data_IF_941155441613
#
_entry.id   IF_941155441613
#
_cell.length_a   1.000
_cell.length_b   1.000
_cell.length_c   1.000
_cell.angle_alpha   90.00
_cell.angle_beta   90.00
_cell.angle_gamma   90.00
#
_symmetry.space_group_name_H-M   'P 1'
#
loop_
_entity.id
_entity.type
_entity.pdbx_description
1 polymer ?
#
# COMPACT_ATOMS: atom_id res chain seq x y z
N UNK A 1 5.51 7.97 -3.21
CA UNK A 1 5.94 6.82 -4.11
C UNK A 1 7.30 7.37 -4.56
N UNK A 2 7.66 8.75 -5.34
CA UNK A 2 9.07 9.03 -5.83
C UNK A 2 9.93 8.28 -5.08
N UNK A 3 10.27 8.00 -3.68
CA UNK A 3 11.34 7.39 -3.47
C UNK A 3 11.01 5.33 -3.84
N UNK A 4 9.97 5.42 -4.19
CA UNK A 4 9.94 3.88 -4.05
C UNK A 4 10.38 3.54 -5.43
N UNK A 5 10.49 4.00 -6.42
CA UNK A 5 11.77 3.77 -7.81
C UNK A 5 12.98 3.76 -7.54
N UNK A 6 12.96 4.62 -6.47
CA UNK A 6 14.71 4.59 -6.22
C UNK A 6 15.40 3.55 -5.65
N UNK A 7 14.26 2.96 -4.47
CA UNK A 7 14.57 1.74 -3.67
C UNK A 7 14.59 0.67 -4.64
N UNK A 8 13.56 0.32 -5.68
CA UNK A 8 13.75 -0.68 -6.24
C UNK A 8 14.93 -0.95 -7.08
N UNK A 9 16.08 -0.18 -7.73
CA UNK A 9 16.90 -0.62 -8.28
C UNK A 9 18.15 -1.18 -7.21
N UNK A 10 18.12 -1.09 -6.33
CA UNK A 10 18.63 -2.52 -5.11
C UNK A 10 18.52 -3.60 -5.26
N UNK A 11 18.30 -4.00 -5.74
CA UNK A 11 18.09 -5.36 -6.32
C UNK A 11 19.15 -5.70 -6.93
N UNK A 12 20.29 -6.41 -6.97
CA UNK A 12 21.48 -7.36 -7.67
C UNK A 12 22.11 -6.74 -7.69
N UNK A 13 23.28 -6.19 -7.29
CA UNK A 13 24.69 -6.07 -7.82
C UNK A 13 25.99 -7.63 -7.36
N UNK A 14 25.65 -8.14 -8.43
CA UNK A 14 26.31 -9.56 -8.39
C UNK A 14 27.69 -8.86 -8.73
N UNK A 15 28.52 -9.47 -7.85
CA UNK A 15 30.29 -9.22 -7.87
C UNK A 15 29.74 -10.65 -8.29
N UNK A 16 29.71 -11.74 -9.27
CA UNK A 16 30.28 -12.57 -9.91
C UNK A 16 31.81 -12.97 -10.07
N UNK A 17 32.41 -12.39 -9.03
CA UNK A 17 34.24 -13.01 -8.81
C UNK A 17 34.28 -14.40 -8.68
N UNK A 18 33.72 -15.59 -9.85
CA UNK A 18 34.39 -16.71 -9.82
C UNK A 18 35.59 -16.37 -10.23
N UNK A 19 36.83 -16.49 -9.18
CA UNK A 19 37.83 -16.47 -9.38
C UNK A 19 38.44 -18.16 -9.61
N UNK A 20 38.56 -18.56 -10.63
CA UNK A 20 39.19 -19.70 -11.67
C UNK A 20 38.91 -20.42 -12.20
N UNK A 21 37.52 -20.28 -12.59
CA UNK A 21 36.85 -21.51 -13.21
C UNK A 21 37.82 -21.20 -14.93
N UNK A 22 38.13 -22.66 -15.18
CA UNK A 22 38.53 -23.28 -16.49
C UNK A 22 37.87 -23.09 -17.99
N UNK A 23 36.26 -22.91 -17.77
CA UNK A 23 35.28 -22.41 -18.46
C UNK A 23 34.30 -21.54 -18.75
N UNK A 24 33.60 -21.11 -19.48
CA UNK A 24 32.26 -20.01 -19.08
C UNK A 24 31.39 -20.88 -18.32
N UNK A 25 30.87 -22.20 -18.98
CA UNK A 25 29.85 -22.96 -18.25
C UNK A 25 30.01 -22.95 -16.82
N UNK A 26 31.65 -23.29 -16.60
CA UNK A 26 31.49 -23.42 -14.69
C UNK A 26 31.38 -22.51 -14.52
N UNK A 27 31.97 -21.59 -14.65
CA UNK A 27 31.67 -20.05 -13.96
C UNK A 27 30.20 -19.92 -13.45
N UNK A 28 29.62 -19.52 -14.50
CA UNK A 28 27.85 -19.62 -14.83
C UNK A 28 27.42 -20.76 -13.90
N UNK A 29 27.49 -21.62 -13.89
CA UNK A 29 27.23 -22.52 -12.82
C UNK A 29 27.33 -22.64 -11.46
N UNK A 30 28.70 -22.05 -11.37
CA UNK A 30 29.16 -21.84 -9.54
C UNK A 30 28.26 -20.41 -9.23
N UNK A 31 28.28 -19.83 -10.26
CA UNK A 31 27.45 -18.12 -9.44
C UNK A 31 25.65 -18.60 -9.28
N UNK A 32 25.41 -19.66 -10.16
CA UNK A 32 24.08 -19.70 -9.84
C UNK A 32 23.79 -20.49 -8.92
N UNK A 33 25.01 -21.90 -8.22
CA UNK A 33 24.83 -22.77 -7.32
C UNK A 33 24.86 -22.00 -5.81
N UNK A 34 25.62 -20.71 -5.88
CA UNK A 34 25.37 -19.55 -4.77
C UNK A 34 24.17 -19.18 -4.54
N UNK A 35 23.46 -18.99 -5.68
CA UNK A 35 22.35 -17.87 -5.55
C UNK A 35 21.02 -19.52 -4.86
N UNK A 36 21.15 -20.49 -5.43
CA UNK A 36 20.78 -21.65 -4.93
C UNK A 36 20.96 -21.95 -3.73
N UNK A 37 22.21 -22.03 -3.18
CA UNK A 37 22.73 -22.24 -1.21
C UNK A 37 22.20 -21.11 -0.56
N UNK A 38 22.16 -19.63 -0.97
CA UNK A 38 21.46 -18.96 -0.17
C UNK A 38 22.17 -18.62 1.23
N UNK A 39 23.30 -18.99 1.23
CA UNK A 39 23.97 -18.52 2.46
C UNK A 39 24.16 -17.03 2.84
N UNK A 40 24.46 -16.88 3.78
CA UNK A 40 24.53 -15.46 4.49
C UNK A 40 25.09 -14.56 3.13
N UNK A 41 26.56 -14.88 3.39
CA UNK A 41 27.77 -13.87 2.61
C UNK A 41 26.67 -14.16 1.07
N UNK A 42 26.77 -14.70 0.39
CA UNK A 42 25.79 -14.78 -1.09
C UNK A 42 24.60 -13.38 -0.71
N UNK A 43 23.51 -13.44 0.66
CA UNK A 43 22.16 -12.54 0.33
C UNK A 43 23.31 -11.59 0.78
N UNK A 44 24.17 -11.29 1.68
CA UNK A 44 24.48 -9.73 1.73
C UNK A 44 25.69 -9.61 0.35
N UNK A 45 25.96 -10.14 -0.61
CA UNK A 45 26.52 -9.50 -1.82
C UNK A 45 25.26 -9.55 -2.73
N UNK A 46 24.29 -9.87 -2.71
CA UNK A 46 22.52 -9.84 -3.14
C UNK A 46 21.88 -8.14 -2.95
N UNK A 47 21.76 -8.07 -1.76
CA UNK A 47 21.68 -6.54 -1.20
C UNK A 47 22.91 -5.73 -0.89
N UNK A 48 23.63 -5.14 -1.85
CA UNK A 48 24.77 -4.95 -2.05
C UNK A 48 24.13 -3.46 -1.64
N UNK A 49 25.92 -3.89 -0.59
CA UNK A 49 25.75 -1.99 -0.28
C UNK A 49 26.44 -0.67 -0.68
N UNK A 50 26.28 -0.78 -1.96
CA UNK A 50 26.52 0.69 -3.10
C UNK A 50 25.09 1.28 -2.86
N UNK A 51 24.15 0.50 -2.85
CA UNK A 51 22.82 1.33 -2.88
C UNK A 51 22.18 1.65 -1.87
N UNK A 52 22.64 1.13 -0.65
CA UNK A 52 22.10 1.15 1.17
C UNK A 52 23.29 2.71 1.40
N UNK A 53 24.21 2.96 0.64
CA UNK A 53 25.51 4.04 1.07
C UNK A 53 25.18 5.52 0.41
N UNK A 54 23.23 5.73 -0.35
CA UNK A 54 23.40 6.98 -0.35
C UNK A 54 22.74 7.86 1.04
N UNK A 55 22.16 6.61 2.18
CA UNK A 55 21.88 7.15 3.14
C UNK A 55 23.15 6.69 4.46
N UNK A 56 23.34 7.83 4.28
CA UNK A 56 25.28 7.85 5.66
C UNK A 56 24.83 7.46 6.91
N UNK A 57 24.13 6.49 7.10
CA UNK A 57 24.15 5.48 8.12
C UNK A 57 25.09 4.06 7.97
N UNK A 58 26.07 4.01 8.21
CA UNK A 58 26.66 2.53 7.96
C UNK A 58 26.25 1.59 8.91
N UNK A 59 24.94 1.25 8.84
CA UNK A 59 24.40 -0.59 8.99
C UNK A 59 25.11 -1.41 8.22
N UNK A 60 25.83 -2.21 8.61
CA UNK A 60 26.40 -3.27 7.71
C UNK A 60 25.71 -4.93 7.85
N UNK A 61 24.64 -4.48 8.35
CA UNK A 61 24.10 -5.79 8.79
C UNK A 61 22.46 -5.62 7.86
N UNK A 62 22.38 -6.71 6.88
CA UNK A 62 21.26 -6.52 6.33
C UNK A 62 20.38 -7.06 7.07
N UNK A 63 18.98 -6.08 7.68
CA UNK A 63 18.56 -6.97 8.62
C UNK A 63 17.69 -8.19 8.07
N UNK A 64 17.32 -9.12 9.25
CA UNK A 64 16.95 -10.40 9.24
C UNK A 64 15.89 -10.56 8.15
N UNK A 65 14.49 -9.06 8.49
CA UNK A 65 13.09 -9.36 6.96
C UNK A 65 13.88 -9.67 5.88
N UNK A 66 14.67 -8.89 5.47
CA UNK A 66 15.45 -8.88 4.39
C UNK A 66 16.01 -10.25 3.32
N UNK A 67 16.97 -10.71 4.67
CA UNK A 67 17.46 -11.76 4.41
C UNK A 67 16.31 -13.07 4.21
N UNK A 68 15.23 -13.10 5.08
CA UNK A 68 14.32 -13.80 5.07
C UNK A 68 13.44 -13.45 3.65
N UNK A 69 13.02 -12.21 3.31
CA UNK A 69 12.60 -11.99 2.10
C UNK A 69 13.56 -12.92 1.04
N UNK A 70 14.69 -12.45 0.63
CA UNK A 70 15.42 -13.07 -0.18
C UNK A 70 15.39 -14.75 -0.42
N UNK A 71 15.85 -15.20 0.99
CA UNK A 71 15.26 -16.55 0.90
C UNK A 71 14.04 -17.55 0.32
N UNK A 72 13.01 -16.89 1.01
CA UNK A 72 11.56 -16.85 0.44
C UNK A 72 11.66 -16.80 -1.32
N UNK A 73 11.76 -15.53 -1.80
CA UNK A 73 11.68 -15.36 -3.22
C UNK A 73 12.64 -15.93 -3.76
N UNK A 74 13.94 -16.61 -3.96
CA UNK A 74 14.82 -18.24 -3.94
C UNK A 74 14.06 -19.07 -3.67
N UNK A 75 13.07 -19.61 -2.95
CA UNK A 75 13.70 -20.75 -2.38
C UNK A 75 13.19 -22.14 -3.31
N UNK A 76 12.50 -21.47 -4.22
CA UNK A 76 12.12 -22.75 -4.85
C UNK A 76 13.18 -22.20 -6.74
N UNK A 77 14.28 -21.84 -7.01
CA UNK A 77 14.92 -21.59 -7.70
C UNK A 77 15.78 -22.65 -8.08
N UNK A 78 15.75 -22.87 -9.60
CA UNK A 78 16.51 -24.00 -10.24
C UNK A 78 17.03 -23.41 -11.44
N UNK A 79 18.12 -23.86 -12.27
CA UNK A 79 18.13 -23.48 -13.38
C UNK A 79 18.64 -24.74 -14.44
N UNK A 80 18.84 -24.47 -15.63
CA UNK A 80 19.47 -25.21 -16.29
C UNK A 80 20.11 -24.48 -17.57
N UNK A 81 21.20 -25.02 -17.98
CA UNK A 81 22.21 -24.62 -18.83
C UNK A 81 21.47 -25.29 -20.55
N UNK A 82 21.26 -24.30 -20.98
CA UNK A 82 20.75 -24.78 -22.66
C UNK A 82 21.78 -24.59 -23.99
N UNK A 83 22.72 -23.78 -23.66
CA UNK A 83 23.86 -23.73 -24.74
C UNK A 83 25.04 -22.87 -24.13
N UNK A 84 26.42 -23.45 -25.11
CA UNK A 84 27.55 -22.18 -24.72
C UNK A 84 27.45 -21.83 -25.64
N UNK A 85 28.18 -20.84 -26.26
CA UNK A 85 28.90 -20.55 -27.18
C UNK A 85 30.27 -19.54 -27.21
N UNK A 86 31.43 -19.97 -27.37
CA UNK A 86 32.82 -19.56 -27.03
C UNK A 86 33.28 -19.04 -28.57
N UNK A 87 33.82 -17.85 -28.52
CA UNK A 87 34.73 -17.36 -29.47
C UNK A 87 35.89 -16.71 -28.59
N UNK A 88 36.62 -17.05 -28.65
CA UNK A 88 38.06 -16.68 -28.42
C UNK A 88 37.97 -15.88 -26.88
N UNK A 89 38.08 -14.74 -27.09
CA UNK A 89 38.10 -14.02 -25.78
C UNK A 89 36.64 -13.57 -25.59
N UNK A 90 35.50 -14.17 -25.87
CA UNK A 90 34.18 -13.60 -25.68
C UNK A 90 33.44 -15.36 -25.36
N UNK A 91 32.19 -15.16 -24.84
CA UNK A 91 31.11 -16.20 -24.72
C UNK A 91 29.59 -15.80 -24.22
N UNK A 92 28.95 -16.72 -24.10
CA UNK A 92 27.50 -16.31 -24.05
C UNK A 92 27.05 -17.91 -23.59
N UNK A 93 26.66 -18.34 -22.61
CA UNK A 93 25.65 -19.21 -21.93
C UNK A 93 24.22 -19.03 -21.70
N UNK A 94 23.54 -19.54 -22.35
CA UNK A 94 22.11 -19.30 -22.26
C UNK A 94 21.66 -20.17 -21.25
N UNK A 95 21.06 -19.80 -20.30
CA UNK A 95 20.10 -20.24 -18.99
C UNK A 95 18.94 -20.69 -19.30
N UNK A 96 18.35 -21.49 -19.02
CA UNK A 96 16.90 -21.23 -18.49
C UNK A 96 16.42 -20.91 -16.54
N UNK A 97 16.11 -20.36 -16.12
CA UNK A 97 15.91 -20.25 -15.12
C UNK A 97 14.16 -20.66 -14.68
N UNK A 98 14.45 -21.01 -13.64
CA UNK A 98 13.21 -21.63 -12.50
C UNK A 98 13.18 -20.91 -11.16
N UNK A 99 11.64 -19.93 -11.15
CA UNK A 99 11.60 -19.81 -9.95
C UNK A 99 9.94 -19.27 -9.97
N UNK A 100 9.39 -18.54 -8.69
CA UNK A 100 7.98 -17.71 -8.85
C UNK A 100 7.91 -17.04 -9.88
N UNK A 101 6.44 -16.95 -9.91
CA UNK A 101 5.72 -15.33 -10.94
C UNK A 101 6.12 -13.86 -10.28
N UNK A 102 7.60 -13.92 -10.76
CA UNK A 102 7.51 -12.71 -10.41
C UNK A 102 6.78 -11.10 -10.80
N UNK A 103 5.79 -11.43 -11.72
CA UNK A 103 4.43 -10.69 -12.30
C UNK A 103 3.72 -10.39 -11.06
N UNK A 104 3.13 -11.43 -11.06
CA UNK A 104 1.80 -11.68 -9.93
C UNK A 104 2.45 -11.01 -8.51
N UNK A 105 4.16 -11.34 -8.33
CA UNK A 105 4.92 -10.86 -6.97
C UNK A 105 4.84 -9.19 -7.08
N UNK A 106 5.06 -8.89 -8.45
CA UNK A 106 5.01 -7.50 -8.20
C UNK A 106 4.01 -6.74 -8.13
N UNK A 107 2.69 -7.42 -8.96
CA UNK A 107 1.77 -6.84 -8.56
C UNK A 107 1.15 -6.46 -7.25
N UNK A 108 1.34 -8.10 -6.40
CA UNK A 108 0.55 -8.17 -4.87
C UNK A 108 1.65 -6.93 -4.26
N UNK A 109 3.05 -6.77 -4.43
CA UNK A 109 3.36 -6.06 -3.48
C UNK A 109 3.49 -5.08 -4.14
N UNK A 110 3.27 -4.50 -5.15
CA UNK A 110 2.76 -2.86 -5.47
C UNK A 110 1.00 -2.58 -4.53
N UNK A 111 0.50 -3.63 -4.71
CA UNK A 111 -1.11 -3.57 -4.29
C UNK A 111 -0.94 -2.92 -2.58
N UNK A 112 -0.32 -4.12 -2.39
CA UNK A 112 0.03 -3.97 -0.49
C UNK A 112 1.01 -2.54 -0.35
N UNK A 113 1.92 -2.31 -0.70
CA UNK A 113 2.34 -0.61 -0.59
C UNK A 113 1.39 0.14 -1.10
N UNK A 114 0.39 0.53 -2.12
CA UNK A 114 -0.05 1.27 -2.51
C UNK A 114 -1.28 1.46 -1.12
N UNK A 115 -2.17 0.22 -0.85
CA UNK A 115 -2.37 0.37 0.51
C UNK A 115 -1.92 0.81 2.05
N UNK A 116 -0.57 0.66 1.89
CA UNK A 116 0.27 0.93 3.25
C UNK A 116 0.10 2.59 2.89
N UNK A 117 0.46 2.87 1.62
CA UNK A 117 1.07 4.32 2.08
C UNK A 117 -0.71 5.02 1.76
N UNK A 118 -1.79 4.89 1.29
CA UNK A 118 -2.76 5.46 1.70
C UNK A 118 -3.87 5.46 3.47
N UNK A 119 -3.02 4.49 3.64
CA UNK A 119 -3.54 4.58 5.16
C UNK A 119 -2.78 5.43 6.27
N UNK A 120 -3.92 6.47 6.48
CA UNK A 120 -3.18 7.33 7.63
C UNK A 120 -2.72 7.39 8.71
N UNK A 121 -2.60 6.08 9.44
CA UNK A 121 -2.38 5.04 10.77
C UNK A 121 -0.94 4.79 10.29
N UNK A 122 -0.25 4.75 9.61
CA UNK A 122 0.66 3.83 9.37
C UNK A 122 2.07 5.04 9.10
N UNK A 123 3.23 4.83 9.69
CA UNK A 123 4.25 5.97 9.73
C UNK A 123 4.68 5.38 8.43
N UNK A 124 5.17 5.94 7.09
CA UNK A 124 5.88 5.97 5.65
C UNK A 124 6.58 4.75 5.35
N UNK A 125 5.84 3.90 4.62
CA UNK A 125 6.78 2.81 4.58
C UNK A 125 7.74 2.73 3.08
N UNK A 126 8.30 4.17 3.63
CA UNK A 126 9.74 4.69 2.95
C UNK A 126 11.17 4.20 3.21
N UNK A 127 11.44 3.39 4.10
CA UNK A 127 12.51 3.23 4.22
C UNK A 127 12.51 1.51 3.86
N UNK A 128 13.90 1.11 3.60
CA UNK A 128 14.03 -0.16 3.14
C UNK A 128 13.52 -1.57 3.92
N UNK A 129 13.68 -1.03 5.02
CA UNK A 129 12.80 -2.35 5.99
C UNK A 129 12.05 -2.50 6.05
N UNK A 130 10.93 -1.43 5.93
CA UNK A 130 9.65 -1.11 5.23
C UNK A 130 9.31 -2.41 4.55
N UNK A 131 9.81 -2.32 3.09
CA UNK A 131 9.76 -2.74 1.79
C UNK A 131 9.98 -4.30 1.64
N UNK A 132 11.17 -4.58 2.76
CA UNK A 132 11.34 -5.63 2.67
C UNK A 132 10.48 -6.88 3.97
N UNK A 133 9.91 -6.05 4.92
CA UNK A 133 9.10 -6.40 5.36
C UNK A 133 7.60 -6.83 4.90
N UNK A 134 6.95 -6.06 4.00
CA UNK A 134 6.05 -6.09 3.37
C UNK A 134 6.13 -7.57 2.05
N UNK A 135 7.55 -7.42 1.95
CA UNK A 135 7.82 -8.39 1.08
C UNK A 135 8.14 -10.10 1.37
N UNK A 136 8.04 -9.68 2.41
CA UNK A 136 8.56 -11.32 3.20
C UNK A 136 7.04 -11.27 3.82
N UNK A 137 6.26 -10.51 4.41
CA UNK A 137 5.19 -11.06 4.83
C UNK A 137 4.02 -11.58 3.36
N UNK A 138 4.35 -10.98 2.39
CA UNK A 138 3.40 -11.32 1.28
C UNK A 138 3.97 -13.05 0.55
N UNK A 139 4.99 -13.21 0.26
CA UNK A 139 6.21 -14.44 0.00
C UNK A 139 5.30 -15.25 1.17
N UNK A 140 5.34 -14.91 2.38
CA UNK A 140 4.97 -16.05 3.49
C UNK A 140 3.53 -16.07 3.04
N UNK A 141 2.50 -15.31 3.05
CA UNK A 141 1.04 -15.40 2.64
C UNK A 141 0.78 -16.17 1.57
N UNK A 142 1.20 -15.85 0.65
CA UNK A 142 0.81 -15.81 -0.81
C UNK A 142 1.60 -17.15 -1.29
N UNK A 143 0.58 -18.18 -2.20
CA UNK A 143 1.36 -19.18 -3.15
C UNK A 143 1.63 -18.63 -4.73
N UNK A 144 2.62 -18.67 -4.85
CA UNK A 144 3.05 -18.32 -6.73
C UNK A 144 2.93 -19.22 -7.26
N UNK A 145 2.70 -19.59 -8.67
CA UNK A 145 2.98 -20.44 -9.49
C UNK A 145 4.60 -20.29 -10.17
N UNK A 146 5.14 -21.45 -10.07
CA UNK A 146 6.65 -21.34 -10.79
C UNK A 146 6.14 -21.04 -12.41
N UNK A 147 7.19 -19.73 -12.82
CA UNK A 147 7.85 -19.56 -13.94
C UNK A 147 9.11 -19.53 -14.63
N UNK A 148 9.16 -19.11 -16.37
CA UNK A 148 10.86 -19.89 -16.37
C UNK A 148 10.93 -18.56 -17.65
N UNK A 149 12.26 -18.51 -17.07
CA UNK A 149 12.88 -17.24 -17.63
C UNK A 149 14.18 -17.77 -18.55
N UNK A 150 14.74 -17.35 -19.61
CA UNK A 150 15.78 -17.12 -20.19
C UNK A 150 16.75 -16.24 -19.99
N UNK A 151 17.79 -16.39 -19.50
CA UNK A 151 18.71 -15.49 -19.24
C UNK A 151 20.27 -15.73 -19.88
N UNK A 152 20.56 -14.54 -20.77
CA UNK A 152 21.82 -14.96 -21.37
C UNK A 152 23.22 -14.64 -20.92
N UNK A 153 23.95 -15.00 -20.02
CA UNK A 153 25.27 -14.48 -19.28
C UNK A 153 26.58 -14.29 -20.66
N UNK A 154 26.90 -13.00 -20.95
CA UNK A 154 27.69 -12.57 -21.46
C UNK A 154 29.24 -12.36 -21.11
N UNK A 155 30.62 -13.52 -21.05
CA UNK A 155 31.76 -13.25 -20.78
C UNK A 155 32.52 -12.99 -21.56
N UNK A 156 33.50 -11.97 -21.01
CA UNK A 156 34.96 -11.71 -21.56
C UNK A 156 36.03 -12.56 -20.83
N UNK A 157 37.09 -12.59 -22.00
CA UNK A 157 38.16 -13.66 -21.27
C UNK A 157 39.41 -12.24 -20.37
N UNK A 158 39.60 -12.05 -19.26
CA UNK A 158 40.65 -11.28 -18.98
C UNK A 158 41.59 -11.90 -18.24
N UNK A 159 43.03 -11.44 -18.72
CA UNK A 159 44.22 -12.10 -18.52
C UNK A 159 43.82 -13.31 -18.16
N UNK A 160 43.50 -14.37 -18.94
CA UNK A 160 43.51 -15.41 -18.88
C UNK A 160 42.48 -16.04 -18.59
N UNK A 161 41.72 -15.24 -17.34
CA UNK A 161 40.21 -15.95 -16.74
C UNK A 161 38.84 -15.43 -17.23
N UNK A 162 37.83 -16.22 -17.41
CA UNK A 162 36.78 -15.27 -17.66
C UNK A 162 35.77 -14.82 -16.75
N UNK A 163 34.78 -13.84 -17.39
CA UNK A 163 34.69 -13.01 -15.91
C UNK A 163 32.98 -13.07 -16.84
N UNK A 164 32.00 -12.40 -15.89
CA UNK A 164 30.79 -12.72 -16.32
C UNK A 164 30.73 -11.01 -16.43
N UNK A 165 29.88 -11.01 -17.34
CA UNK A 165 29.26 -8.80 -17.83
C UNK A 165 28.26 -9.15 -16.98
N UNK A 166 27.90 -8.42 -16.12
CA UNK A 166 26.57 -8.08 -15.16
C UNK A 166 26.09 -6.98 -16.09
N UNK A 167 25.27 -6.87 -16.75
CA UNK A 167 23.89 -6.31 -17.30
C UNK A 167 22.68 -5.79 -16.52
N UNK A 168 21.93 -4.80 -16.80
CA UNK A 168 20.98 -4.58 -16.23
C UNK A 168 19.86 -5.57 -16.42
N UNK A 169 19.95 -5.95 -17.97
CA UNK A 169 19.20 -7.23 -18.13
C UNK A 169 19.20 -8.65 -17.77
N UNK A 170 20.31 -8.71 -17.35
CA UNK A 170 21.14 -10.09 -16.55
C UNK A 170 20.40 -9.90 -15.09
N UNK A 171 20.52 -9.27 -14.53
CA UNK A 171 20.11 -8.85 -13.02
C UNK A 171 18.40 -9.01 -13.29
N UNK A 172 17.59 -8.70 -14.36
CA UNK A 172 16.59 -8.36 -14.08
C UNK A 172 16.43 -10.24 -14.75
N UNK A 173 16.58 -10.65 -15.64
CA UNK A 173 16.27 -11.84 -16.03
C UNK A 173 16.80 -13.04 -14.85
N UNK A 174 17.92 -12.89 -13.92
CA UNK A 174 17.94 -14.21 -12.78
C UNK A 174 16.79 -13.72 -11.74
N UNK A 175 16.28 -12.63 -11.92
CA UNK A 175 15.01 -12.36 -11.20
C UNK A 175 13.68 -12.66 -11.39
N UNK A 176 13.80 -13.45 -12.56
CA UNK A 176 12.60 -12.95 -13.55
C UNK A 176 11.81 -12.64 -13.83
N UNK A 177 12.67 -11.41 -14.21
CA UNK A 177 11.72 -10.31 -15.11
C UNK A 177 10.52 -8.71 -13.27
N UNK A 178 11.24 -9.66 -12.03
CA UNK A 178 10.94 -8.58 -11.56
C UNK A 178 11.04 -7.03 -11.53
N UNK A 179 12.22 -6.92 -11.96
CA UNK A 179 12.72 -5.66 -11.81
C UNK A 179 12.40 -4.82 -12.92
N UNK A 180 11.78 -5.38 -14.10
CA UNK A 180 10.97 -4.70 -15.21
C UNK A 180 9.62 -4.26 -15.02
N UNK A 181 8.98 -5.78 -14.33
CA UNK A 181 7.54 -5.42 -13.50
C UNK A 181 6.99 -4.35 -12.78
N UNK A 182 8.01 -4.73 -11.75
CA UNK A 182 7.81 -3.42 -10.92
C UNK A 182 8.16 -2.03 -11.64
N UNK A 183 8.64 -1.94 -12.53
CA UNK A 183 8.69 -0.22 -12.77
C UNK A 183 8.01 -0.23 -14.62
N UNK A 184 7.18 -1.03 -14.50
CA UNK A 184 5.69 -0.86 -15.65
C UNK A 184 5.03 0.13 -14.67
N UNK A 185 4.09 1.46 -15.31
CA UNK A 185 3.53 2.08 -14.62
C UNK A 185 2.30 2.30 -14.96
N UNK A 186 1.97 0.43 -15.18
CA UNK A 186 0.85 0.09 -16.13
C UNK A 186 0.22 -1.19 -15.09
N UNK A 187 0.87 -1.97 -14.36
CA UNK A 187 1.45 -2.99 -13.64
C UNK A 187 -0.27 -2.90 -12.34
N UNK A 188 -0.74 -2.08 -11.70
CA UNK A 188 -1.90 -2.05 -11.09
C UNK A 188 -2.77 -1.21 -12.32
N UNK A 189 -4.28 -1.47 -12.06
CA UNK A 189 -5.12 -0.91 -12.37
C UNK A 189 -5.50 0.46 -11.71
N UNK A 190 -6.21 1.62 -12.43
CA UNK A 190 -6.99 2.42 -11.38
C UNK A 190 -8.36 1.97 -10.60
N UNK A 191 -8.52 1.05 -10.65
CA UNK A 191 -9.35 0.32 -10.33
C UNK A 191 -9.12 -0.07 -8.53
N UNK A 192 -7.63 -0.87 -9.09
CA UNK A 192 -7.15 -1.63 -7.60
C UNK A 192 -6.65 -0.32 -6.82
N UNK A 193 -6.06 0.44 -7.56
CA UNK A 193 -5.69 2.08 -6.93
C UNK A 193 -6.61 2.35 -6.07
N UNK A 194 -8.09 2.89 -6.45
CA UNK A 194 -8.82 2.83 -5.84
C UNK A 194 -9.50 2.13 -4.66
N UNK A 195 -9.64 0.78 -4.57
CA UNK A 195 -9.49 0.31 -3.60
C UNK A 195 -8.67 -0.45 -2.90
N UNK A 196 -7.61 -0.14 -3.36
CA UNK A 196 -6.67 -0.29 -2.63
C UNK A 196 -6.63 0.69 -1.39
N UNK A 197 -6.91 1.99 -1.59
CA UNK A 197 -6.73 3.26 -0.86
C UNK A 197 -8.10 3.58 -0.58
N UNK A 198 -9.03 3.22 -1.07
CA UNK A 198 -10.42 3.38 -0.27
C UNK A 198 -10.88 2.42 0.69
N UNK A 199 -10.41 1.23 0.31
CA UNK A 199 -10.56 -0.42 1.28
C UNK A 199 -9.93 0.17 2.64
N UNK A 200 -9.03 1.02 2.56
CA UNK A 200 -8.40 1.31 4.35
C UNK A 200 -9.30 2.05 5.16
N UNK A 201 -10.36 2.93 4.85
CA UNK A 201 -11.55 3.09 5.39
C UNK A 201 -12.42 1.96 6.21
N UNK A 202 -12.87 1.22 5.42
CA UNK A 202 -13.15 -0.02 5.80
C UNK A 202 -12.93 -1.20 7.42
N UNK A 203 -11.81 -0.97 7.21
CA UNK A 203 -11.13 -1.26 8.62
C UNK A 203 -10.19 -0.23 9.63
N UNK A 204 -11.40 0.93 9.84
CA UNK A 204 -10.99 2.03 10.55
C UNK A 204 -11.87 1.67 11.91
N UNK A 205 -11.16 1.34 13.04
CA UNK A 205 -12.28 1.70 14.31
C UNK A 205 -12.71 3.03 14.51
N UNK A 206 -13.76 3.80 15.50
CA UNK A 206 -13.70 4.89 16.27
C UNK A 206 -13.27 5.51 15.98
N UNK A 207 -12.25 5.57 17.10
CA UNK A 207 -11.50 5.99 16.79
C UNK A 207 -10.16 6.51 15.58
N UNK A 208 -9.86 5.72 15.20
CA UNK A 208 -9.23 6.08 13.75
C UNK A 208 -10.14 6.82 13.28
N UNK A 209 -11.40 6.52 12.80
CA UNK A 209 -11.98 7.70 12.37
C UNK A 209 -12.17 9.84 13.33
N UNK A 210 -12.12 9.16 14.57
CA UNK A 210 -11.74 10.42 15.26
C UNK A 210 -10.53 10.97 15.24
N UNK A 211 -9.69 10.46 14.79
CA UNK A 211 -8.15 10.83 14.70
C UNK A 211 -8.09 11.27 12.91
N UNK A 212 -8.74 10.80 11.72
CA UNK A 212 -8.78 11.05 10.98
C UNK A 212 -9.41 12.10 10.42
N UNK A 213 -10.49 12.41 10.70
CA UNK A 213 -11.55 13.61 10.48
C UNK A 213 -11.08 14.62 11.53
N UNK A 214 -10.25 14.76 12.52
CA UNK A 214 -9.92 15.49 13.78
C UNK A 214 -10.99 16.21 13.95
N UNK A 215 -11.77 15.02 14.58
CA UNK A 215 -12.79 15.53 15.67
C UNK A 215 -12.97 15.75 16.76
N UNK A 216 -13.52 17.13 17.10
CA UNK A 216 -13.20 17.86 18.47
C UNK A 216 -14.60 18.54 18.96
N UNK A 217 -15.63 18.55 19.41
CA UNK A 217 -16.71 18.88 19.64
C UNK A 217 -17.43 19.31 18.18
N UNK A 218 -17.84 18.48 17.81
CA UNK A 218 -18.33 18.67 16.32
C UNK A 218 -19.14 19.32 16.12
N UNK A 219 -20.16 19.20 17.26
CA UNK A 219 -21.17 19.86 17.09
C UNK A 219 -20.80 21.61 17.97
N UNK A 220 -20.30 21.36 18.46
CA UNK A 220 -20.06 23.18 19.28
C UNK A 220 -20.68 22.57 20.26
N UNK A 221 -20.93 21.81 21.10
CA UNK A 221 -22.13 21.33 22.06
C UNK A 221 -21.78 22.77 22.96
N UNK A 222 -20.38 22.18 23.95
CA UNK A 222 -19.37 22.50 25.03
C UNK A 222 -19.80 21.87 26.35
N UNK A 223 -20.21 20.95 25.86
CA UNK A 223 -20.26 20.03 26.98
C UNK A 223 -18.72 19.19 27.09
N UNK A 224 -18.54 18.87 28.19
CA UNK A 224 -17.76 17.87 28.91
C UNK A 224 -17.71 16.03 28.35
N UNK A 225 -19.03 16.11 27.72
CA UNK A 225 -19.64 15.16 26.97
C UNK A 225 -19.42 15.17 25.84
N UNK A 226 -18.28 16.14 24.84
CA UNK A 226 -18.21 16.21 23.36
C UNK A 226 -17.72 15.40 22.92
N UNK A 227 -16.63 14.65 23.73
CA UNK A 227 -15.42 13.09 23.61
C UNK A 227 -16.57 12.10 22.99
N UNK A 228 -17.94 11.82 24.01
CA UNK A 228 -18.36 10.63 23.54
C UNK A 228 -19.22 10.83 22.56
N UNK A 229 -19.94 11.97 22.45
CA UNK A 229 -20.46 11.98 21.27
C UNK A 229 -19.82 12.00 19.83
N UNK A 230 -18.35 12.69 19.68
CA UNK A 230 -18.02 12.53 19.14
C UNK A 230 -17.68 10.70 18.45
N UNK A 231 -17.27 10.41 19.60
CA UNK A 231 -16.97 8.81 19.32
C UNK A 231 -18.21 7.52 18.84
N UNK A 232 -19.39 8.65 19.49
CA UNK A 232 -20.78 7.91 19.03
C UNK A 232 -21.31 7.95 17.64
N UNK A 233 -20.67 9.64 16.87
CA UNK A 233 -20.35 10.07 15.44
C UNK A 233 -19.96 8.87 14.60
N UNK A 234 -18.52 9.04 15.53
CA UNK A 234 -17.50 8.10 14.76
C UNK A 234 -18.01 6.14 14.89
N UNK A 235 -18.73 6.05 15.98
CA UNK A 235 -18.95 4.19 15.93
C UNK A 235 -20.29 4.48 14.63
N UNK A 236 -21.30 5.25 14.22
CA UNK A 236 -21.66 5.20 13.63
C UNK A 236 -21.21 5.10 11.61
N UNK A 237 -20.44 6.12 12.00
CA UNK A 237 -19.78 6.29 10.70
C UNK A 237 -18.99 4.53 10.21
N UNK A 238 -18.16 4.38 11.23
CA UNK A 238 -17.48 2.48 11.19
C UNK A 238 -18.37 1.48 10.55
N UNK A 239 -19.75 2.13 11.50
CA UNK A 239 -21.00 1.19 11.21
C UNK A 239 -21.52 0.82 9.72
N UNK A 240 -21.64 1.63 8.97
CA UNK A 240 -22.38 1.95 8.38
C UNK A 240 -21.28 2.21 6.50
N UNK A 241 -19.97 2.57 6.93
CA UNK A 241 -19.00 2.91 5.87
C UNK A 241 -18.96 1.98 5.07
N UNK A 242 -19.35 2.14 3.79
CA UNK A 242 -19.27 1.53 2.52
C UNK A 242 -19.12 2.12 1.37
N UNK A 243 -17.89 1.48 0.39
CA UNK A 243 -17.92 2.11 -0.74
C UNK A 243 -18.12 0.81 -1.97
N UNK A 244 -18.14 1.75 -2.86
CA UNK A 244 -18.25 1.20 -4.68
C UNK A 244 -18.15 2.11 -5.72
N UNK A 245 -16.78 1.33 -6.27
CA UNK A 245 -16.01 2.31 -7.37
C UNK A 245 -16.77 1.86 -8.55
N UNK A 246 -17.43 2.98 -9.26
CA UNK A 246 -18.14 3.09 -10.87
C UNK A 246 -18.04 4.17 -11.64
N UNK A 247 -18.68 3.83 -12.74
CA UNK A 247 -18.14 4.99 -13.78
C UNK A 247 -16.86 5.11 -14.38
N UNK A 248 -15.83 4.06 -13.99
CA UNK A 248 -14.56 4.16 -14.46
C UNK A 248 -14.44 4.38 -16.15
N UNK A 249 -13.15 5.25 -16.51
CA UNK A 249 -13.29 5.71 -17.77
C UNK A 249 -11.57 6.64 -17.79
N UNK A 250 -10.82 5.32 -18.32
CA UNK A 250 -9.61 5.40 -18.66
C UNK A 250 -9.06 6.12 -20.07
N UNK A 251 -8.16 7.14 -20.55
CA UNK A 251 -7.75 7.35 -21.40
C UNK A 251 -6.17 8.35 -21.53
N UNK A 252 -5.74 7.26 -21.67
CA UNK A 252 -3.99 7.17 -22.08
C UNK A 252 -3.71 7.19 -20.23
N UNK A 253 -2.68 8.24 -20.17
CA UNK A 253 -2.55 8.51 -18.61
C UNK A 253 -3.56 9.36 -17.76
N UNK A 254 -4.83 9.06 -18.16
CA UNK A 254 -5.57 10.06 -16.99
C UNK A 254 -6.68 8.93 -17.17
N UNK A 255 -7.55 8.92 -15.96
CA UNK A 255 -8.55 8.13 -15.34
C UNK A 255 -9.66 8.75 -14.32
N UNK A 256 -11.00 8.75 -14.73
CA UNK A 256 -11.93 9.29 -13.97
C UNK A 256 -12.89 8.00 -13.65
N UNK A 257 -13.16 8.38 -12.03
CA UNK A 257 -14.30 7.56 -11.50
C UNK A 257 -15.21 8.04 -10.65
N UNK A 258 -16.19 7.13 -10.13
CA UNK A 258 -17.15 7.83 -9.36
C UNK A 258 -16.77 6.61 -7.57
N UNK A 259 -16.59 7.17 -6.47
CA UNK A 259 -17.03 5.98 -5.44
C UNK A 259 -18.19 6.38 -4.86
N UNK A 260 -18.98 5.75 -4.93
CA UNK A 260 -20.15 5.83 -4.25
C UNK A 260 -20.35 5.39 -2.83
N UNK A 261 -20.48 6.20 -1.76
CA UNK A 261 -20.02 5.96 -0.62
C UNK A 261 -21.68 5.69 0.20
N UNK A 262 -21.81 4.44 0.77
CA UNK A 262 -22.66 4.88 1.93
C UNK A 262 -22.13 5.20 3.26
N UNK A 263 -22.92 6.15 4.33
CA UNK A 263 -22.68 6.97 5.45
C UNK A 263 -23.95 6.93 5.82
N UNK A 264 -23.53 7.28 7.38
CA UNK A 264 -25.49 7.87 7.87
C UNK A 264 -25.88 8.62 7.29
N UNK A 265 -27.35 8.91 8.15
CA UNK A 265 -27.83 9.60 7.50
C UNK A 265 -28.04 11.07 8.40
N UNK A 266 -27.24 12.13 8.71
CA UNK A 266 -27.05 12.96 9.11
C UNK A 266 -28.47 14.00 9.35
N UNK A 267 -28.96 14.15 8.81
CA UNK A 267 -30.79 14.78 8.20
C UNK A 267 -31.29 13.92 9.37
N UNK A 268 -31.51 12.17 9.59
CA UNK A 268 -32.31 11.87 10.20
C UNK A 268 -31.82 11.93 11.84
N UNK A 269 -30.98 11.94 11.75
CA UNK A 269 -30.22 11.90 13.27
C UNK A 269 -30.62 13.30 13.84
N UNK A 270 -29.97 14.29 12.81
CA UNK A 270 -30.63 15.66 13.64
C UNK A 270 -32.37 15.80 13.56
N UNK A 271 -32.85 15.44 13.01
CA UNK A 271 -34.32 15.21 13.15
C UNK A 271 -34.69 14.49 14.04
N UNK A 272 -33.73 13.16 14.78
CA UNK A 272 -34.56 12.51 15.97
C UNK A 272 -34.00 13.82 16.89
N UNK A 273 -32.72 13.64 17.16
CA UNK A 273 -32.37 14.87 17.92
C UNK A 273 -32.50 16.30 18.35
N UNK A 274 -33.98 16.58 17.41
CA UNK A 274 -34.76 17.77 17.54
C UNK A 274 -36.00 17.35 18.11
N UNK A 275 -36.32 16.15 17.95
CA UNK A 275 -37.51 15.47 18.85
C UNK A 275 -37.05 15.27 20.01
N UNK A 276 -36.20 14.38 20.21
CA UNK A 276 -35.68 14.59 22.12
C UNK A 276 -35.26 16.08 22.91
N UNK A 277 -34.72 17.11 22.25
CA UNK A 277 -34.84 18.16 23.08
C UNK A 277 -36.51 19.10 22.92
N UNK A 278 -36.72 18.81 22.07
CA UNK A 278 -38.20 19.05 22.09
C UNK A 278 -38.74 18.94 23.38
N UNK A 279 -38.88 17.53 23.50
CA UNK A 279 -39.67 17.25 24.62
C UNK A 279 -39.01 17.31 25.93
N UNK A 280 -37.64 17.01 25.72
CA UNK A 280 -36.91 17.52 27.31
C UNK A 280 -37.14 19.48 27.57
N UNK A 281 -37.55 20.64 26.54
CA UNK A 281 -37.79 21.77 26.60
C UNK A 281 -39.25 21.58 27.44
N UNK A 282 -40.16 21.08 27.19
CA UNK A 282 -42.03 20.65 27.74
C UNK A 282 -41.29 20.14 29.25
N UNK A 283 -39.73 19.49 29.73
CA UNK A 283 -40.18 19.22 31.41
C UNK A 283 -40.01 20.57 32.15
N UNK A 284 -39.97 19.92 33.79
CA UNK A 284 -39.80 20.72 34.53
C UNK A 284 -38.25 20.97 34.92
N UNK A 285 -37.49 20.07 34.78
CA UNK A 285 -36.26 19.91 34.44
C UNK A 285 -35.33 21.35 34.04
N UNK A 286 -36.05 20.93 32.58
CA UNK A 286 -35.39 22.18 31.51
C UNK A 286 -35.74 23.70 32.10
N UNK A 287 -36.86 24.04 33.07
CA UNK A 287 -36.84 24.80 33.46
C UNK A 287 -35.66 25.52 34.24
N UNK A 288 -35.61 25.18 35.07
CA UNK A 288 -34.30 24.63 36.51
C UNK A 288 -33.09 24.44 36.57
N UNK A 289 -32.47 23.95 34.86
CA UNK A 289 -31.33 23.50 34.72
C UNK A 289 -30.67 24.96 34.45
N UNK A 290 -28.77 25.02 34.88
CA UNK A 290 -27.96 25.67 34.20
C UNK A 290 -28.00 25.71 33.09
N UNK A 291 -27.30 26.74 32.58
CA UNK A 291 -26.03 26.31 31.09
C UNK A 291 -25.74 25.18 30.74
N UNK A 292 -24.45 24.39 31.78
CA UNK A 292 -23.84 23.52 31.71
C UNK A 292 -25.05 22.30 31.92
N UNK A 293 -25.81 22.52 32.57
CA UNK A 293 -26.47 20.75 32.33
C UNK A 293 -27.57 20.75 31.14
N UNK A 294 -27.92 22.31 30.69
CA UNK A 294 -28.55 21.85 29.41
C UNK A 294 -27.50 21.67 28.73
N UNK A 295 -26.40 22.20 28.28
CA UNK A 295 -24.87 21.93 27.43
C UNK A 295 -24.80 19.76 27.54
N UNK A 296 -24.77 19.40 28.63
CA UNK A 296 -24.49 17.74 28.87
C UNK A 296 -25.83 17.15 28.72
N UNK A 297 -26.97 17.92 28.75
CA UNK A 297 -28.94 17.31 28.45
C UNK A 297 -28.45 17.37 27.05
N UNK A 298 -28.04 18.17 26.15
CA UNK A 298 -28.01 18.01 24.38
C UNK A 298 -26.99 17.28 23.96
N UNK A 299 -25.82 17.24 24.69
CA UNK A 299 -24.44 16.00 24.33
C UNK A 299 -25.74 14.56 24.46
N UNK A 300 -26.02 14.22 25.91
CA UNK A 300 -26.64 13.37 25.83
C UNK A 300 -27.63 12.68 25.01
N UNK A 301 -28.37 14.04 24.81
CA UNK A 301 -29.88 13.65 23.65
C UNK A 301 -29.50 13.15 22.38
N UNK A 302 -28.30 14.41 22.02
CA UNK A 302 -27.55 13.82 20.46
C UNK A 302 -26.81 12.59 20.69
N UNK A 303 -26.27 12.14 21.44
CA UNK A 303 -25.48 10.89 21.89
C UNK A 303 -26.65 9.48 21.27
N UNK A 304 -27.99 9.61 22.35
CA UNK A 304 -28.87 8.72 21.94
C UNK A 304 -29.62 8.85 20.38
N UNK A 305 -29.42 10.20 19.73
CA UNK A 305 -30.31 10.37 19.00
C UNK A 305 -29.08 9.22 17.70
N UNK A 306 -27.52 9.38 18.08
CA UNK A 306 -26.58 9.10 16.98
C UNK A 306 -26.69 7.21 17.20
N UNK A 307 -26.67 7.28 18.76
CA UNK A 307 -26.64 5.51 18.88
C UNK A 307 -28.33 4.56 18.51
N UNK A 308 -28.98 5.20 18.40
CA UNK A 308 -30.20 4.84 17.76
C UNK A 308 -30.61 4.93 15.86
N UNK A 309 -29.76 5.57 15.29
CA UNK A 309 -29.74 5.94 13.98
C UNK A 309 -29.35 4.61 13.07
N UNK A 310 -30.49 4.17 12.56
CA UNK A 310 -30.14 3.03 11.65
C UNK A 310 -30.41 3.84 9.87
N UNK A 311 -30.52 4.66 9.92
CA UNK A 311 -31.09 5.54 8.53
C UNK A 311 -29.39 5.61 7.69
N UNK A 312 -28.92 5.41 6.41
CA UNK A 312 -28.26 5.62 5.64
C UNK A 312 -28.46 6.55 4.53
N UNK A 313 -27.41 7.09 4.01
CA UNK A 313 -27.33 7.35 2.84
C UNK A 313 -26.24 7.36 1.83
N UNK A 314 -26.56 7.36 0.84
CA UNK A 314 -25.63 7.30 -0.55
C UNK A 314 -25.39 8.43 -0.97
N UNK A 315 -23.89 9.02 -1.28
CA UNK A 315 -23.42 9.88 -1.75
C UNK A 315 -22.74 9.63 -2.80
N UNK A 316 -22.14 10.03 -4.37
CA UNK A 316 -21.02 9.60 -5.06
C UNK A 316 -19.91 10.91 -4.57
N UNK A 317 -18.83 10.87 -4.69
CA UNK A 317 -17.32 11.36 -5.01
C UNK A 317 -16.84 10.95 -6.19
N UNK A 318 -16.89 12.47 -6.91
CA UNK A 318 -15.36 11.93 -7.72
C UNK A 318 -14.16 11.48 -7.95
N UNK A 319 -13.96 10.71 -8.18
CA UNK A 319 -12.60 10.18 -8.38
C UNK A 319 -11.20 10.55 -9.58
N UNK A 320 -10.31 11.13 -9.37
CA UNK A 320 -9.49 11.22 -10.65
C UNK A 320 -8.05 10.81 -10.51
N UNK A 321 -7.46 10.00 -11.54
CA UNK A 321 -6.27 9.19 -11.62
C UNK A 321 -5.47 9.98 -12.56
N UNK A 322 -4.13 10.28 -13.00
CA UNK A 322 -2.95 10.35 -13.27
C UNK A 322 -2.06 9.49 -13.37
N UNK A 323 -1.63 8.68 -14.25
CA UNK A 323 -0.58 8.12 -14.19
C UNK A 323 1.07 8.49 -14.52
N UNK A 324 1.77 9.01 -13.51
CA UNK A 324 2.88 9.75 -13.24
C UNK A 324 4.45 9.10 -14.35
N UNK A 325 3.68 8.48 -14.93
CA UNK A 325 5.17 7.37 -15.43
C UNK A 325 5.82 5.99 -14.45
N UNK A 326 5.30 6.11 -13.58
CA UNK A 326 5.90 4.76 -12.26
C UNK A 326 4.64 4.74 -11.83
N UNK A 327 3.27 5.00 -11.68
CA UNK A 327 1.90 4.07 -11.00
C UNK A 327 1.37 5.64 -11.20
N UNK A 328 -0.30 4.71 -11.05
CA UNK A 328 -1.56 5.71 -10.89
C UNK A 328 -1.22 6.35 -9.97
N UNK A 329 -1.71 7.83 -9.59
CA UNK A 329 -1.79 8.38 -8.40
C UNK A 329 -3.44 8.79 -8.42
N UNK A 330 -4.10 8.24 -7.24
CA UNK A 330 -5.13 9.13 -6.78
C UNK A 330 -5.40 10.14 -6.60
N UNK A 331 -6.62 10.91 -6.81
CA UNK A 331 -7.11 12.19 -6.63
C UNK A 331 -8.91 11.86 -5.95
N UNK A 332 -8.80 11.94 -4.63
CA UNK A 332 -10.36 12.17 -4.42
C UNK A 332 -10.94 13.28 -3.87
N UNK A 333 -12.55 13.38 -4.38
CA UNK A 333 -13.00 14.81 -4.36
C UNK A 333 -13.01 15.53 -3.10
N UNK A 334 -12.93 16.64 -3.32
CA UNK A 334 -13.22 17.53 -1.45
C UNK A 334 -14.30 17.25 -0.54
N UNK A 335 -15.36 16.72 -1.44
CA UNK A 335 -16.62 16.70 -0.33
C UNK A 335 -16.23 15.42 -0.26
N UNK A 336 -15.57 14.35 0.02
CA UNK A 336 -15.46 13.10 0.71
C UNK A 336 -15.52 13.09 2.12
N UNK A 337 -15.03 14.19 3.17
CA UNK A 337 -15.57 14.37 4.11
C UNK A 337 -16.73 14.36 4.89
N UNK A 338 -17.23 15.49 3.83
CA UNK A 338 -18.95 15.98 4.10
C UNK A 338 -19.83 14.55 3.62
N UNK A 339 -18.92 13.53 2.56
CA UNK A 339 -20.09 12.42 2.52
C UNK A 339 -19.78 11.78 3.52
N UNK A 340 -18.40 11.33 3.80
CA UNK A 340 -18.71 10.65 5.30
C UNK A 340 -19.70 10.99 6.64
N UNK A 341 -19.50 12.06 6.73
CA UNK A 341 -20.09 12.51 8.09
C UNK A 341 -21.53 13.31 7.14
N UNK A 342 -22.25 12.18 6.14
CA UNK A 342 -23.50 11.85 5.99
C UNK A 342 -24.30 13.17 5.56
N UNK A 343 -23.57 13.71 4.99
CA UNK A 343 -24.08 15.27 4.41
C UNK A 343 -24.43 16.10 5.96
N UNK A 344 -23.35 16.42 6.55
CA UNK A 344 -23.67 17.21 7.64
C UNK A 344 -23.74 18.75 7.73
N UNK A 345 -23.24 19.93 6.47
CA UNK A 345 -23.35 20.53 6.33
C UNK A 345 -24.79 21.34 5.85
N UNK A 346 -25.75 20.14 5.17
CA UNK A 346 -26.74 20.11 4.20
C UNK A 346 -27.62 20.18 5.79
N UNK A 347 -27.03 19.72 6.65
CA UNK A 347 -28.22 18.58 7.66
C UNK A 347 -28.10 19.71 8.67
N UNK A 348 -26.88 20.00 9.05
CA UNK A 348 -27.00 21.23 9.98
C UNK A 348 -27.81 22.72 9.59
N UNK A 349 -27.15 23.24 8.14
CA UNK A 349 -28.18 24.62 8.02
C UNK A 349 -29.61 24.49 8.25
N UNK A 350 -30.17 23.10 7.28
CA UNK A 350 -31.87 22.90 7.52
C UNK A 350 -32.14 22.62 9.21
N UNK A 351 -31.36 22.19 9.73
CA UNK A 351 -31.46 22.37 11.63
C UNK A 351 -31.81 23.58 12.45
N UNK A 352 -30.65 24.56 11.88
CA UNK A 352 -30.98 25.98 11.95
C UNK A 352 -31.84 26.58 11.60
N UNK A 353 -32.47 26.44 10.41
CA UNK A 353 -33.29 27.24 9.47
C UNK A 353 -34.54 26.87 10.23
N UNK A 354 -35.02 25.95 10.61
CA UNK A 354 -36.34 25.49 11.13
C UNK A 354 -36.58 25.47 12.80
#
# INVERSE_FOLDING_TARGET
MKNLRNILFLFLVFLLTGCGAKTPEKLVRSSLEQIKKLDEKTIQNFVSYQDLVQNKTRDTDVGEETSEAVRLFFQNFDYSILSTETNEDTATVTVEIKNLDAKTLAHDLCLALTKISADPRTEDATTMNSYFTVLRDILKTNTYEESTTTASFGLLRQSGNWKIQTTEELKDEIVSGLITALKDPYLLTPEEVADATLGVFTDFSPEDWVSYLGMHDVFAIGSEQSDQVDLSLASQIASCFHYNVTQLRVNGDDATASADITSLDMASVLKAYKQKLLAYAETTESLRASDSEIADKSAKLLKEALDENEATILRSVPLTFHNNGSTWEMTIGEEFSEVILGGSDDALSAFHDN
#
